data_IF_176828155583
#
_entry.id   IF_176828155583
#
_cell.length_a   1.000
_cell.length_b   1.000
_cell.length_c   1.000
_cell.angle_alpha   90.00
_cell.angle_beta   90.00
_cell.angle_gamma   90.00
#
_symmetry.space_group_name_H-M   'P 1'
#
loop_
_entity.id
_entity.type
_entity.pdbx_description
1 polymer ?
#
# COMPACT_ATOMS: atom_id res chain seq x y z
N UNK A 1 19.58 10.65 -0.17
CA UNK A 1 18.18 10.77 -0.27
C UNK A 1 17.53 11.92 -0.27
N UNK A 2 18.35 12.90 0.31
CA UNK A 2 17.50 13.86 0.80
C UNK A 2 17.27 15.19 -0.74
N UNK A 3 17.87 14.99 -1.34
CA UNK A 3 17.65 15.48 -3.06
C UNK A 3 16.16 14.80 -3.87
N UNK A 4 15.92 13.63 -3.25
CA UNK A 4 14.87 12.96 -4.26
C UNK A 4 13.72 12.62 -3.45
N UNK A 5 13.77 13.25 -2.10
CA UNK A 5 12.22 12.92 -1.85
C UNK A 5 11.87 14.47 -0.46
N UNK A 6 10.71 14.13 -0.44
CA UNK A 6 10.15 15.31 0.74
C UNK A 6 9.59 13.96 1.90
N UNK A 7 9.88 14.30 2.95
CA UNK A 7 9.09 13.44 3.71
C UNK A 7 8.16 14.35 5.15
N UNK A 8 6.82 13.74 4.82
CA UNK A 8 5.85 14.25 5.57
C UNK A 8 5.69 13.56 6.99
N UNK A 9 5.53 13.76 8.06
CA UNK A 9 5.41 13.17 9.74
C UNK A 9 3.55 12.64 9.72
N UNK A 10 3.63 12.08 10.25
CA UNK A 10 2.18 11.48 10.50
C UNK A 10 1.36 12.24 11.50
N UNK A 11 0.23 12.60 11.79
CA UNK A 11 -0.40 13.19 12.75
C UNK A 11 -0.41 12.51 14.27
N UNK A 12 -0.16 13.37 15.29
CA UNK A 12 0.18 13.20 16.62
C UNK A 12 -1.35 13.12 17.18
N UNK A 13 -2.64 11.75 17.39
CA UNK A 13 -3.76 11.65 17.71
C UNK A 13 -3.80 11.25 19.62
N UNK A 14 -4.87 11.97 19.84
CA UNK A 14 -4.98 11.32 21.27
C UNK A 14 -6.34 10.23 21.55
N UNK A 15 -6.17 9.63 22.23
CA UNK A 15 -7.24 8.46 22.52
C UNK A 15 -8.53 8.88 22.30
N UNK A 16 -9.02 10.16 23.22
CA UNK A 16 -10.58 11.01 22.26
C UNK A 16 -10.67 11.30 21.39
N UNK A 17 -9.60 11.01 20.05
CA UNK A 17 -10.12 11.54 18.42
C UNK A 17 -10.19 10.21 18.17
N UNK A 18 -10.51 8.80 19.00
CA UNK A 18 -10.67 7.65 18.22
C UNK A 18 -12.00 7.75 18.49
N UNK A 19 -12.88 6.78 17.43
CA UNK A 19 -14.41 6.93 17.68
C UNK A 19 -14.79 5.49 16.93
N UNK A 20 -16.46 5.25 17.43
CA UNK A 20 -16.55 3.61 16.96
C UNK A 20 -16.69 3.75 15.41
N UNK A 21 -17.23 5.21 15.17
CA UNK A 21 -17.82 5.32 13.48
C UNK A 21 -17.25 6.73 12.84
N UNK A 22 -16.43 6.75 11.54
CA UNK A 22 -15.98 8.14 10.81
C UNK A 22 -16.00 7.82 9.43
N UNK A 23 -16.18 8.96 8.47
CA UNK A 23 -15.78 8.94 7.60
C UNK A 23 -14.50 9.34 6.90
N UNK A 24 -13.64 9.15 8.12
CA UNK A 24 -12.11 9.54 8.22
C UNK A 24 -11.20 8.46 8.99
N UNK A 25 -10.03 8.02 8.35
CA UNK A 25 -9.62 6.88 9.28
C UNK A 25 -7.92 7.78 9.34
N UNK A 26 -7.28 6.78 10.59
CA UNK A 26 -6.23 7.27 10.57
C UNK A 26 -5.54 5.65 10.39
N UNK A 27 -4.42 5.55 9.55
CA UNK A 27 -3.49 5.01 9.29
C UNK A 27 -2.17 4.24 9.73
N UNK A 28 -2.69 3.64 10.51
CA UNK A 28 -1.54 3.07 11.58
C UNK A 28 -0.47 2.05 11.36
N UNK A 29 0.58 1.65 12.44
CA UNK A 29 1.58 0.77 12.24
C UNK A 29 1.15 -0.71 11.72
N UNK A 30 -0.02 -0.89 12.65
CA UNK A 30 -1.29 -2.48 11.78
C UNK A 30 -1.28 -2.11 10.70
N UNK A 31 -1.34 -1.34 9.89
CA UNK A 31 -1.37 -1.69 8.29
C UNK A 31 0.01 -2.20 7.59
N UNK A 32 0.76 -2.27 8.43
CA UNK A 32 2.18 -3.33 7.67
C UNK A 32 1.66 -4.45 7.82
N UNK A 33 2.44 -5.35 7.30
CA UNK A 33 2.30 -6.42 7.27
C UNK A 33 4.22 -6.65 7.72
N UNK A 34 4.21 -7.83 8.56
CA UNK A 34 5.90 -8.12 9.19
C UNK A 34 6.17 -9.06 7.65
N UNK A 35 5.41 -9.49 6.83
CA UNK A 35 6.15 -10.29 5.30
C UNK A 35 6.23 -9.58 4.41
N UNK A 36 6.08 -8.20 4.89
CA UNK A 36 6.19 -7.12 3.69
C UNK A 36 4.59 -6.62 2.90
N UNK A 37 4.27 -5.59 2.95
CA UNK A 37 2.88 -4.94 2.10
C UNK A 37 1.72 -4.57 3.50
N UNK A 38 1.03 -3.83 2.70
CA UNK A 38 -0.25 -2.75 3.07
C UNK A 38 -1.24 -3.99 3.54
N UNK A 39 -2.11 -3.70 4.92
CA UNK A 39 -3.52 -4.09 4.42
C UNK A 39 -4.19 -3.08 5.66
N UNK A 40 -5.76 -2.63 5.68
CA UNK A 40 -6.66 -1.73 6.04
C UNK A 40 -7.13 -2.64 7.36
N UNK A 41 -6.67 -3.19 8.26
CA UNK A 41 -6.74 -3.96 9.48
C UNK A 41 -5.78 -2.50 10.26
N UNK A 42 -5.15 -1.91 10.05
CA UNK A 42 -4.22 -0.68 11.08
C UNK A 42 -5.35 0.60 11.06
N UNK A 43 -6.53 0.57 10.14
CA UNK A 43 -7.22 2.23 9.72
C UNK A 43 -8.22 1.75 11.48
N UNK A 44 -8.24 2.92 11.45
CA UNK A 44 -8.88 3.65 13.32
C UNK A 44 -9.73 4.82 12.83
N UNK A 45 -11.13 4.38 12.72
CA UNK A 45 -12.41 5.64 12.38
C UNK A 45 -11.40 6.66 13.65
N UNK A 46 -11.48 8.51 13.19
CA UNK A 46 -11.20 9.11 13.92
C UNK A 46 -11.90 10.26 13.95
N UNK A 47 -11.89 11.25 14.85
CA UNK A 47 -12.36 12.66 14.68
C UNK A 47 -11.29 13.38 14.57
N UNK A 48 -10.10 14.33 14.28
CA UNK A 48 -9.60 15.27 14.47
C UNK A 48 -9.31 16.51 13.70
N UNK A 49 -7.91 16.98 13.72
CA UNK A 49 -7.94 17.97 13.13
C UNK A 49 -6.58 17.82 12.25
N UNK A 50 -6.10 17.12 11.43
CA UNK A 50 -4.75 16.96 10.86
C UNK A 50 -4.55 17.65 9.92
N UNK A 51 -3.42 18.29 9.71
CA UNK A 51 -2.77 19.03 8.20
C UNK A 51 -3.04 18.65 7.37
N UNK A 52 -3.85 19.08 6.29
CA UNK A 52 -4.11 18.89 4.87
C UNK A 52 -2.83 17.92 4.26
N UNK A 53 -2.05 17.96 4.72
CA UNK A 53 -0.39 17.44 4.16
C UNK A 53 0.13 16.05 4.65
N UNK A 54 -1.10 15.90 5.82
CA UNK A 54 -0.70 14.51 6.28
C UNK A 54 -1.81 13.68 5.77
N UNK A 55 -2.50 14.07 4.87
CA UNK A 55 -3.71 12.92 4.29
C UNK A 55 -2.79 12.35 3.06
N UNK A 56 -3.48 11.40 3.18
CA UNK A 56 -3.27 9.92 2.27
C UNK A 56 -4.09 9.52 1.13
N UNK A 57 -3.57 8.91 0.06
CA UNK A 57 -4.60 8.34 -0.93
C UNK A 57 -4.16 7.22 -1.15
N UNK A 58 -4.81 6.28 -2.19
CA UNK A 58 -4.34 5.00 -2.68
C UNK A 58 -3.51 5.91 -3.63
N UNK A 59 -2.33 5.01 -3.60
CA UNK A 59 -0.81 4.86 -4.16
C UNK A 59 0.29 5.86 -3.83
N UNK A 60 -0.25 5.98 -2.41
CA UNK A 60 0.65 7.46 -1.85
C UNK A 60 1.85 6.05 -1.38
N UNK A 61 3.26 6.21 -0.81
CA UNK A 61 4.34 5.26 -0.34
C UNK A 61 4.35 6.24 1.16
N UNK A 62 4.39 5.07 2.11
CA UNK A 62 4.61 5.31 3.25
C UNK A 62 5.49 4.56 3.38
N UNK A 63 6.34 5.09 4.71
CA UNK A 63 7.14 4.23 5.70
C UNK A 63 6.93 4.10 7.23
N UNK A 64 7.38 2.69 7.45
CA UNK A 64 6.95 2.29 9.15
C UNK A 64 8.27 3.22 9.58
N UNK A 65 7.67 4.60 10.55
CA UNK A 65 8.51 5.03 11.62
C UNK A 65 9.01 4.57 12.79
N UNK A 66 8.15 3.48 13.08
CA UNK A 66 7.80 3.04 14.59
C UNK A 66 8.00 1.21 14.48
N UNK A 67 8.58 0.90 15.77
CA UNK A 67 8.44 -0.46 15.72
C UNK A 67 8.08 -1.16 17.16
N UNK A 68 7.15 -1.65 17.19
CA UNK A 68 6.53 -2.12 18.64
C UNK A 68 7.36 -3.70 19.33
N UNK A 69 8.32 -3.89 18.70
CA UNK A 69 9.43 -5.05 18.49
C UNK A 69 10.85 -4.65 18.52
N UNK A 70 11.54 -5.25 19.39
CA UNK A 70 13.19 -4.89 19.51
C UNK A 70 13.86 -5.47 17.87
N UNK A 71 13.06 -6.22 17.58
CA UNK A 71 13.55 -7.69 16.06
C UNK A 71 13.17 -6.34 14.99
N UNK A 72 12.89 -5.07 15.21
CA UNK A 72 12.55 -4.09 14.08
C UNK A 72 12.15 -4.49 12.41
N UNK A 73 10.61 -5.37 12.93
CA UNK A 73 10.30 -5.95 11.83
C UNK A 73 9.74 -5.31 10.75
N UNK A 74 8.96 -4.24 11.62
CA UNK A 74 8.74 -3.69 10.45
C UNK A 74 9.18 -1.74 9.86
N UNK A 75 10.32 -1.52 11.15
CA UNK A 75 11.02 0.20 11.02
C UNK A 75 11.36 -0.41 9.58
N UNK A 76 11.21 0.99 9.15
CA UNK A 76 11.67 1.03 8.11
C UNK A 76 11.50 0.80 6.45
N UNK A 77 10.29 -0.27 6.71
CA UNK A 77 9.55 -0.59 5.51
C UNK A 77 8.78 -0.23 4.79
N UNK A 78 8.75 0.12 3.38
CA UNK A 78 7.90 0.93 3.00
C UNK A 78 6.88 0.23 2.56
N UNK A 79 5.74 0.75 2.27
CA UNK A 79 4.13 0.33 1.81
C UNK A 79 3.65 1.06 0.87
N UNK A 80 2.79 0.78 -0.46
CA UNK A 80 2.09 1.48 -0.93
C UNK A 80 0.67 1.18 0.18
N UNK A 81 -0.11 2.51 -0.30
CA UNK A 81 -1.55 2.48 0.39
C UNK A 81 -2.60 1.81 -1.12
N UNK A 82 -3.18 0.86 -1.14
CA UNK A 82 -3.73 -0.28 -1.88
C UNK A 82 -5.60 0.35 -1.92
N UNK A 83 -5.85 0.14 -0.99
CA UNK A 83 -7.31 0.37 -0.40
C UNK A 83 -7.44 1.27 0.74
N UNK A 84 -8.34 2.00 1.08
CA UNK A 84 -8.92 2.96 1.57
C UNK A 84 -9.87 2.60 2.26
N UNK A 85 -10.27 1.02 2.78
CA UNK A 85 -10.83 0.24 4.22
C UNK A 85 -12.39 0.98 3.56
N UNK A 86 -13.10 2.15 2.62
CA UNK A 86 -14.42 2.31 2.76
C UNK A 86 -14.64 3.74 3.43
N UNK A 87 -13.20 4.21 3.88
CA UNK A 87 -13.07 5.58 4.73
C UNK A 87 -12.91 6.49 3.35
N UNK A 88 -13.26 7.87 3.25
CA UNK A 88 -13.70 9.24 2.32
C UNK A 88 -12.26 9.82 2.57
N UNK A 89 -11.41 9.86 3.50
CA UNK A 89 -10.06 10.59 4.14
C UNK A 89 -9.38 9.16 5.25
N UNK A 90 -8.26 9.57 4.43
CA UNK A 90 -7.55 8.96 5.40
C UNK A 90 -6.17 9.55 5.90
N UNK A 91 -5.48 9.29 6.92
CA UNK A 91 -4.56 10.35 7.48
C UNK A 91 -3.42 9.56 7.82
N UNK A 92 -2.05 9.17 7.91
CA UNK A 92 -1.17 8.18 8.76
C UNK A 92 -0.83 9.12 10.16
N UNK A 93 -0.74 8.10 10.81
CA UNK A 93 -0.20 8.32 12.47
C UNK A 93 1.02 8.63 12.44
N UNK A 94 1.60 9.16 13.79
CA UNK A 94 2.79 9.46 13.81
C UNK A 94 3.98 8.56 13.83
N UNK A 95 3.39 7.24 13.49
CA UNK A 95 4.46 5.57 13.40
C UNK A 95 4.46 5.96 12.30
N UNK A 96 4.35 6.82 11.24
CA UNK A 96 4.25 6.83 10.40
C UNK A 96 4.89 7.99 9.57
N UNK A 97 5.35 7.96 8.08
CA UNK A 97 5.83 8.95 7.20
C UNK A 97 5.20 8.79 6.10
N UNK A 98 4.82 9.75 4.86
CA UNK A 98 4.80 9.92 4.04
C UNK A 98 5.90 10.14 2.51
N UNK A 99 6.04 9.67 1.90
CA UNK A 99 7.42 9.74 0.86
C UNK A 99 6.70 9.96 -0.23
N UNK A 100 7.34 11.44 -0.39
CA UNK A 100 6.83 11.87 -1.96
C UNK A 100 8.21 12.12 -2.79
N UNK A 101 7.88 11.38 -3.84
CA UNK A 101 9.37 12.29 -5.15
C UNK A 101 9.23 13.46 -5.37
N UNK A 102 10.44 14.16 -5.16
CA UNK A 102 10.50 15.60 -5.58
C UNK A 102 11.42 15.86 -6.77
N UNK A 103 11.83 14.92 -7.54
CA UNK A 103 12.72 14.54 -8.68
C UNK A 103 11.83 13.91 -9.72
N UNK A 104 12.15 14.79 -10.72
CA UNK A 104 11.08 14.43 -12.30
C UNK A 104 11.41 12.82 -12.75
N UNK A 105 12.46 12.23 -12.56
CA UNK A 105 13.05 11.21 -13.56
C UNK A 105 13.04 9.84 -12.31
N UNK A 106 12.67 10.10 -10.81
CA UNK A 106 12.32 9.23 -9.69
C UNK A 106 10.99 8.65 -9.29
N UNK A 107 10.56 7.73 -9.76
CA UNK A 107 9.21 7.21 -9.16
C UNK A 107 9.00 7.06 -8.06
N UNK A 108 7.93 6.95 -7.55
CA UNK A 108 7.31 6.68 -6.06
C UNK A 108 7.63 5.14 -6.13
N UNK A 109 7.19 4.43 -7.39
CA UNK A 109 7.70 2.80 -7.40
C UNK A 109 9.29 2.32 -7.82
N UNK A 110 9.89 3.19 -8.02
CA UNK A 110 11.61 3.57 -8.17
C UNK A 110 12.00 3.50 -6.16
N UNK A 111 11.47 4.26 -5.46
CA UNK A 111 11.69 4.78 -4.33
C UNK A 111 11.50 3.72 -3.48
N UNK A 112 10.39 3.06 -3.80
CA UNK A 112 9.99 2.15 -2.86
C UNK A 112 10.59 0.65 -3.10
N UNK A 113 10.90 0.14 -4.26
CA UNK A 113 11.91 -0.95 -4.52
C UNK A 113 13.46 -0.73 -3.74
N UNK A 114 14.16 0.85 -3.69
CA UNK A 114 14.95 1.08 -3.28
C UNK A 114 15.18 1.01 -1.69
N UNK A 115 13.85 1.11 -1.15
CA UNK A 115 13.94 1.18 0.38
C UNK A 115 13.12 -0.06 1.05
N UNK A 116 13.15 -1.16 -0.12
CA UNK A 116 13.03 -2.57 0.29
C UNK A 116 14.36 -3.31 -0.02
N UNK A 117 15.49 -2.58 -0.57
CA UNK A 117 16.66 -3.64 -0.44
C UNK A 117 16.97 -3.19 1.42
N UNK A 118 17.84 -4.42 1.18
CA UNK A 118 18.18 -5.03 2.71
C UNK A 118 19.69 -3.75 3.34
N UNK A 119 19.78 -2.79 2.29
CA UNK A 119 20.78 -1.90 2.98
C UNK A 119 20.74 -0.98 3.68
N UNK A 120 19.17 -0.92 2.69
CA UNK A 120 18.07 0.69 3.68
C UNK A 120 17.76 0.07 4.84
N UNK A 121 16.93 -0.86 5.14
CA UNK A 121 16.80 -1.54 6.54
C UNK A 121 17.86 -1.41 7.10
N UNK A 122 19.20 -1.99 6.86
CA UNK A 122 20.14 -2.05 7.87
C UNK A 122 20.47 -0.16 7.94
N UNK A 123 20.13 0.29 7.35
CA UNK A 123 20.67 1.66 7.70
C UNK A 123 19.21 2.23 8.81
N UNK A 124 18.27 2.01 8.73
CA UNK A 124 17.13 2.55 9.01
C UNK A 124 17.36 1.72 10.92
N UNK A 125 17.90 0.60 10.75
CA UNK A 125 18.17 -0.01 12.14
C UNK A 125 19.10 0.67 12.84
N UNK A 126 20.41 1.01 12.08
CA UNK A 126 20.98 1.77 12.69
C UNK A 126 21.03 2.93 13.15
N UNK A 127 19.99 3.89 12.46
CA UNK A 127 19.42 5.22 13.01
C UNK A 127 18.51 5.03 14.03
N UNK A 128 18.07 3.52 14.66
CA UNK A 128 16.60 3.44 15.49
C UNK A 128 17.29 3.83 16.75
N UNK A 129 16.05 4.06 17.77
CA UNK A 129 16.63 4.76 19.22
C UNK A 129 15.31 4.18 19.71
N UNK A 130 15.59 4.07 21.22
CA UNK A 130 14.08 3.16 21.96
C UNK A 130 14.89 1.92 22.46
N UNK A 131 14.10 1.29 23.53
CA UNK A 131 14.46 0.12 24.53
C UNK A 131 13.19 -0.61 24.26
N UNK A 132 12.08 -0.10 24.33
CA UNK A 132 10.63 -1.40 24.09
C UNK A 132 10.26 -1.04 22.77
N UNK A 133 10.20 0.19 22.64
CA UNK A 133 9.47 0.53 21.38
C UNK A 133 10.52 1.54 20.25
N UNK A 134 10.91 1.14 18.96
CA UNK A 134 11.91 1.52 18.57
C UNK A 134 11.84 2.73 17.61
N UNK A 135 11.68 3.60 17.93
CA UNK A 135 11.82 5.00 16.91
C UNK A 135 13.03 5.14 16.11
N UNK A 136 12.73 5.24 14.38
CA UNK A 136 13.27 5.71 13.28
C UNK A 136 13.57 7.77 13.61
N UNK A 137 15.19 7.54 13.17
CA UNK A 137 15.59 9.22 13.21
C UNK A 137 14.99 10.16 12.23
N UNK A 138 14.43 11.37 12.21
CA UNK A 138 13.88 11.75 10.99
C UNK A 138 15.01 11.72 10.10
N UNK A 139 15.63 11.86 10.59
CA UNK A 139 17.60 11.98 9.63
C UNK A 139 17.61 10.77 8.78
N UNK A 140 16.93 9.23 9.28
CA UNK A 140 17.47 8.72 8.58
C UNK A 140 17.24 8.25 7.27
N UNK A 141 16.48 8.32 6.73
CA UNK A 141 15.51 8.39 5.04
C UNK A 141 16.23 9.42 4.62
N UNK A 142 16.45 10.89 4.83
CA UNK A 142 17.39 11.72 4.22
C UNK A 142 18.78 11.56 4.00
N UNK A 143 19.26 10.85 5.25
CA UNK A 143 20.83 10.81 5.26
C UNK A 143 20.90 9.65 4.73
N UNK A 144 19.92 8.59 4.06
CA UNK A 144 20.37 7.14 3.21
C UNK A 144 20.71 8.09 1.51
N UNK A 145 22.21 7.26 1.74
CA UNK A 145 22.64 7.27 0.49
C UNK A 145 22.81 6.82 -0.43
N UNK A 146 22.12 7.54 -1.93
CA UNK A 146 22.21 6.45 -3.01
C UNK A 146 22.84 6.71 -4.40
N UNK A 147 23.79 5.68 -4.53
CA UNK A 147 24.31 5.98 -6.02
C UNK A 147 23.56 5.38 -7.36
N UNK A 148 23.28 6.59 -7.59
CA UNK A 148 22.34 6.70 -9.19
C UNK A 148 23.16 6.71 -10.00
N UNK A 149 23.07 6.06 -11.16
CA UNK A 149 23.77 6.14 -12.28
C UNK A 149 23.75 7.94 -13.06
N UNK A 150 24.81 8.16 -13.77
CA UNK A 150 25.36 9.80 -14.40
C UNK A 150 23.64 9.50 -15.20
N UNK A 151 23.66 8.81 -16.06
CA UNK A 151 22.58 8.44 -17.10
C UNK A 151 21.13 7.93 -16.50
N UNK A 152 20.50 8.84 -16.03
CA UNK A 152 19.04 8.09 -15.59
C UNK A 152 18.29 7.26 -16.67
N UNK A 153 18.73 6.84 -17.82
CA UNK A 153 17.51 6.05 -18.12
C UNK A 153 17.43 4.50 -17.76
N UNK A 154 18.28 3.63 -17.51
CA UNK A 154 18.20 2.64 -16.83
C UNK A 154 16.93 2.98 -15.54
N UNK A 155 17.34 4.09 -14.25
CA UNK A 155 16.02 4.71 -13.72
C UNK A 155 14.90 3.87 -13.88
N UNK A 156 14.67 4.87 -15.10
CA UNK A 156 13.38 5.43 -15.95
C UNK A 156 13.04 4.20 -16.58
N UNK A 157 13.71 3.42 -17.40
CA UNK A 157 13.26 1.73 -17.30
C UNK A 157 12.97 1.44 -16.58
N UNK A 158 13.52 1.14 -15.64
CA UNK A 158 13.10 0.27 -13.83
C UNK A 158 11.82 0.80 -13.51
N UNK A 159 11.92 2.20 -13.29
CA UNK A 159 10.43 3.29 -12.79
C UNK A 159 9.51 2.09 -14.01
N UNK A 160 9.29 2.19 -14.97
CA UNK A 160 8.19 1.62 -15.98
C UNK A 160 7.41 0.81 -15.83
N UNK A 161 8.88 -0.45 -15.65
CA UNK A 161 8.44 -1.89 -15.09
C UNK A 161 7.81 -1.61 -13.30
N UNK A 162 8.71 -1.40 -12.20
CA UNK A 162 8.53 -1.05 -11.37
C UNK A 162 6.30 -0.74 -11.60
N UNK A 163 6.31 0.55 -11.81
CA UNK A 163 4.92 0.97 -11.81
C UNK A 163 3.81 0.16 -12.57
N UNK A 164 4.18 -0.38 -13.76
CA UNK A 164 3.23 -1.59 -14.40
C UNK A 164 2.95 -2.59 -12.96
N UNK A 165 4.06 -3.08 -12.64
CA UNK A 165 4.19 -4.01 -11.39
C UNK A 165 3.47 -3.62 -10.30
N UNK A 166 3.25 -2.41 -9.92
CA UNK A 166 2.78 -1.75 -8.42
C UNK A 166 1.42 -1.74 -9.28
N UNK A 167 1.02 -1.26 -10.09
CA UNK A 167 -0.66 -1.40 -11.02
C UNK A 167 -0.92 -2.34 -10.96
N UNK A 168 -0.15 -4.16 -11.34
CA UNK A 168 -1.03 -5.00 -11.38
C UNK A 168 -1.01 -5.37 -10.32
N UNK A 169 -0.46 -5.04 -9.33
CA UNK A 169 -0.56 -5.29 -7.72
C UNK A 169 -1.87 -5.35 -7.49
N UNK A 170 -1.76 -3.60 -7.73
CA UNK A 170 -3.46 -2.93 -6.73
C UNK A 170 -4.35 -3.68 -7.75
N UNK A 171 -4.44 -3.92 -8.96
CA UNK A 171 -5.55 -4.56 -9.72
C UNK A 171 -6.23 -5.55 -9.11
N UNK A 172 -5.11 -7.09 -9.03
CA UNK A 172 -5.50 -7.77 -8.05
C UNK A 172 -5.64 -7.52 -6.84
N UNK A 173 -5.05 -6.93 -6.25
CA UNK A 173 -5.98 -6.63 -4.64
C UNK A 173 -7.42 -6.03 -4.88
N UNK A 174 -7.87 -5.35 -5.83
CA UNK A 174 -8.72 -4.78 -6.34
C UNK A 174 -10.06 -6.22 -6.10
N UNK A 175 -9.77 -6.72 -7.42
CA UNK A 175 -10.25 -8.31 -7.82
C UNK A 175 -10.32 -9.32 -6.93
N UNK A 176 -9.25 -9.64 -5.99
CA UNK A 176 -9.49 -9.97 -4.64
C UNK A 176 -10.64 -9.52 -3.56
N UNK A 177 -10.27 -8.02 -3.53
CA UNK A 177 -11.64 -7.82 -2.76
C UNK A 177 -12.88 -8.28 -3.19
N UNK A 178 -13.32 -7.91 -4.06
CA UNK A 178 -14.51 -8.09 -4.64
C UNK A 178 -14.99 -9.87 -5.01
N UNK A 179 -13.78 -10.76 -5.00
CA UNK A 179 -14.20 -11.83 -4.86
C UNK A 179 -14.70 -12.48 -3.78
N UNK A 180 -13.86 -11.80 -2.92
CA UNK A 180 -14.18 -11.97 -1.48
C UNK A 180 -15.90 -11.65 -0.72
N UNK A 181 -15.99 -10.43 -1.37
CA UNK A 181 -17.18 -9.84 -0.81
C UNK A 181 -18.16 -11.24 -2.08
N UNK A 182 -18.05 -11.47 -3.08
CA UNK A 182 -18.95 -12.33 -3.99
C UNK A 182 -19.40 -13.66 -3.15
N UNK A 183 -18.20 -14.50 -2.71
CA UNK A 183 -17.70 -15.66 -1.90
C UNK A 183 -18.55 -15.05 -0.72
N UNK A 184 -18.67 -14.48 0.04
CA UNK A 184 -19.11 -13.92 1.15
C UNK A 184 -20.71 -13.86 1.25
N UNK A 185 -20.88 -13.37 -0.15
CA UNK A 185 -22.70 -13.15 -0.18
C UNK A 185 -23.25 -14.40 -0.61
N UNK A 186 -22.30 -14.88 -1.78
CA UNK A 186 -22.76 -16.26 -2.49
C UNK A 186 -23.17 -17.38 -1.60
N UNK A 187 -21.93 -17.82 -0.52
CA UNK A 187 -21.86 -18.59 0.34
C UNK A 187 -22.86 -19.23 1.21
N UNK A 188 -23.44 -18.23 1.88
CA UNK A 188 -24.53 -18.33 2.73
C UNK A 188 -25.31 -18.60 1.74
N UNK A 189 -25.95 -18.44 0.67
CA UNK A 189 -27.19 -18.53 -0.20
C UNK A 189 -27.08 -19.83 -0.01
N UNK A 190 -26.13 -20.27 -1.09
CA UNK A 190 -25.93 -21.87 -1.34
C UNK A 190 -25.82 -22.62 -0.21
N UNK A 191 -25.58 -22.49 1.09
CA UNK A 191 -25.79 -23.23 1.80
C UNK A 191 -27.16 -23.51 2.80
N UNK A 192 -27.76 -22.40 2.40
CA UNK A 192 -28.96 -22.38 3.12
C UNK A 192 -30.29 -22.83 1.95
N UNK A 193 -30.20 -23.36 0.63
CA UNK A 193 -30.24 -23.70 -0.46
C UNK A 193 -31.68 -22.55 -0.65
N UNK A 194 -31.02 -21.46 -0.65
CA UNK A 194 -32.01 -20.36 -1.58
C UNK A 194 -31.45 -19.88 -3.16
N UNK A 195 -30.43 -20.42 -3.69
CA UNK A 195 -29.39 -20.35 -4.94
C UNK A 195 -29.25 -22.02 -4.73
N UNK A 196 -29.36 -22.03 -5.70
CA UNK A 196 -28.97 -23.83 -6.55
C UNK A 196 -28.28 -23.76 -7.50
N UNK A 197 -27.25 -24.52 -7.69
CA UNK A 197 -25.98 -24.52 -8.99
C UNK A 197 -26.93 -24.52 -10.26
N UNK A 198 -28.05 -25.59 -10.27
CA UNK A 198 -28.55 -25.55 -11.36
C UNK A 198 -29.47 -24.20 -11.90
N UNK A 199 -29.63 -23.17 -11.33
CA UNK A 199 -30.36 -22.31 -11.58
C UNK A 199 -29.53 -21.17 -12.42
N UNK A 200 -27.96 -21.77 -11.76
CA UNK A 200 -26.54 -20.76 -13.04
C UNK A 200 -26.22 -21.32 -14.33
N UNK A 201 -26.56 -22.54 -14.60
CA UNK A 201 -26.44 -23.44 -15.97
C UNK A 201 -27.44 -22.72 -17.15
N UNK A 202 -28.92 -22.76 -16.45
CA UNK A 202 -29.63 -21.93 -17.42
C UNK A 202 -29.49 -20.30 -17.59
N UNK A 203 -29.14 -19.58 -17.02
CA UNK A 203 -28.61 -18.20 -17.45
C UNK A 203 -27.26 -17.68 -18.03
N UNK A 204 -26.27 -19.39 -17.96
CA UNK A 204 -25.10 -18.82 -18.40
C UNK A 204 -24.91 -19.31 -19.68
N UNK A 205 -25.99 -18.54 -20.97
CA UNK A 205 -25.29 -19.11 -22.32
C UNK A 205 -24.00 -18.12 -22.52
N UNK A 206 -22.76 -19.26 -22.58
CA UNK A 206 -21.77 -18.74 -23.21
C UNK A 206 -21.80 -18.73 -24.95
N UNK A 207 -22.24 -17.78 -25.28
CA UNK A 207 -22.00 -17.26 -26.54
C UNK A 207 -20.51 -17.36 -27.57
N UNK A 208 -20.60 -18.78 -27.44
CA UNK A 208 -19.06 -19.02 -28.10
C UNK A 208 -18.80 -18.52 -29.80
N UNK A 209 -19.00 -17.22 -30.31
CA UNK A 209 -18.52 -16.32 -31.21
C UNK A 209 -17.73 -17.27 -31.85
N UNK A 210 -17.39 -18.31 -32.22
CA UNK A 210 -16.71 -19.58 -33.60
C UNK A 210 -17.37 -18.81 -34.54
N UNK A 211 -16.95 -18.04 -35.41
CA UNK A 211 -16.46 -17.69 -36.43
C UNK A 211 -15.99 -18.26 -37.37
N UNK A 212 -15.25 -19.22 -37.22
CA UNK A 212 -14.06 -20.13 -38.52
C UNK A 212 -14.98 -19.34 -39.57
N UNK A 213 -13.83 -18.87 -40.08
CA UNK A 213 -13.57 -18.24 -41.32
C UNK A 213 -12.61 -19.03 -41.97
N UNK A 214 -12.79 -19.86 -42.56
CA UNK A 214 -11.73 -21.12 -43.33
C UNK A 214 -11.29 -20.43 -44.73
N UNK A 215 -9.97 -20.06 -44.96
CA UNK A 215 -8.88 -19.92 -46.00
C UNK A 215 -9.41 -20.58 -46.96
N UNK A 216 -10.40 -20.18 -48.32
CA UNK A 216 -10.33 -20.89 -49.79
C UNK A 216 -8.86 -20.54 -49.75
N UNK A 217 -8.48 -21.82 -50.78
CA UNK A 217 -7.41 -21.96 -51.48
C UNK A 217 -7.59 -21.55 -52.81
N UNK A 218 -6.34 -20.43 -53.35
CA UNK A 218 -6.07 -20.78 -54.69
C UNK A 218 -4.26 -20.70 -54.73
#
# INVERSE_FOLDING_TARGET
MNELVEIINGYSYKGKDLVEESDEALVSLKSFDRNGGFQTRGFKPFKGNPKGIQEVQIGDLIVAHTDLTQDAEVLGNPAFIFDNGGFKKMYITMDLVKVISIHKDISSSFLYYLMKDRAFKGHCVGYSNGTTVLHLSKKAIPEYQVFLPIDLIKVKEFSEIANATTNKISLNKDELKYLKQTRDTLLPKLMSGQLRIKDFKETAVWKTNSSETAPQSF
#
